data_IF_930841611662
#
_entry.id   IF_930841611662
#
_cell.length_a   1.000
_cell.length_b   1.000
_cell.length_c   1.000
_cell.angle_alpha   90.00
_cell.angle_beta   90.00
_cell.angle_gamma   90.00
#
_symmetry.space_group_name_H-M   'P 1'
#
loop_
_entity.id
_entity.type
_entity.pdbx_description
1 polymer ?
#
# COMPACT_ATOMS: atom_id res chain seq x y z
N UNK A 1 -14.36 -41.51 -7.17
CA UNK A 1 -14.92 -39.85 -6.71
C UNK A 1 -14.29 -39.09 -7.33
N UNK A 2 -15.70 -38.13 -8.05
CA UNK A 2 -15.46 -36.74 -8.63
C UNK A 2 -14.53 -35.97 -7.89
N UNK A 3 -13.03 -35.41 -7.95
CA UNK A 3 -12.40 -34.19 -7.50
C UNK A 3 -13.18 -33.14 -7.53
N UNK A 4 -13.74 -32.26 -6.12
CA UNK A 4 -13.71 -30.97 -6.06
C UNK A 4 -13.67 -30.17 -7.32
N UNK A 5 -14.11 -29.21 -8.13
CA UNK A 5 -13.09 -27.98 -8.43
C UNK A 5 -12.27 -27.44 -7.94
N UNK A 6 -10.92 -26.89 -8.09
CA UNK A 6 -9.84 -26.11 -7.38
C UNK A 6 -11.26 -24.81 -7.28
N UNK A 7 -11.37 -24.23 -5.96
CA UNK A 7 -11.97 -22.80 -5.52
C UNK A 7 -11.09 -22.33 -6.11
N UNK A 8 -11.89 -20.96 -7.18
CA UNK A 8 -11.41 -19.93 -7.68
C UNK A 8 -10.47 -19.16 -6.85
N UNK A 9 -9.12 -19.22 -6.93
CA UNK A 9 -8.32 -18.08 -5.90
C UNK A 9 -8.95 -16.66 -6.28
N UNK A 10 -9.87 -16.32 -6.02
CA UNK A 10 -10.80 -14.81 -6.57
C UNK A 10 -9.96 -13.88 -5.87
N UNK A 11 -8.09 -13.84 -6.13
CA UNK A 11 -7.51 -13.30 -5.88
C UNK A 11 -7.08 -11.93 -7.10
N UNK A 12 -7.45 -11.13 -7.47
CA UNK A 12 -7.21 -10.66 -9.21
C UNK A 12 -6.09 -10.27 -9.04
N UNK A 13 -5.27 -10.35 -10.48
CA UNK A 13 -3.95 -9.63 -10.42
C UNK A 13 -3.89 -8.15 -9.77
N UNK A 14 -4.32 -7.46 -9.82
CA UNK A 14 -5.01 -6.24 -9.45
C UNK A 14 -4.76 -6.04 -7.82
N UNK A 15 -5.06 -7.06 -7.21
CA UNK A 15 -5.43 -7.00 -6.08
C UNK A 15 -3.86 -7.41 -4.91
N UNK A 16 -3.17 -8.30 -6.12
CA UNK A 16 -1.50 -8.43 -5.41
C UNK A 16 -0.52 -7.20 -6.07
N UNK A 17 -0.99 -6.30 -6.62
CA UNK A 17 -0.30 -5.40 -7.41
C UNK A 17 -0.73 -4.09 -6.29
N UNK A 18 -1.51 -4.16 -5.98
CA UNK A 18 -2.08 -3.42 -4.77
C UNK A 18 -1.68 -3.28 -3.27
N UNK A 19 -1.52 -4.83 -3.07
CA UNK A 19 -0.84 -5.33 -2.00
C UNK A 19 0.56 -4.79 -2.31
N UNK A 20 1.24 -5.26 -3.69
CA UNK A 20 2.95 -4.79 -3.29
C UNK A 20 3.27 -3.32 -3.03
N UNK A 21 2.17 -2.14 -3.84
CA UNK A 21 2.39 -1.14 -2.92
C UNK A 21 1.89 -0.96 -1.70
N UNK A 22 1.32 -1.19 -1.48
CA UNK A 22 0.87 -1.38 0.36
C UNK A 22 2.63 -1.26 0.70
N UNK A 23 2.54 -2.91 0.43
CA UNK A 23 4.36 -3.07 0.57
C UNK A 23 5.41 -2.36 0.88
N UNK A 24 5.51 -1.51 -0.16
CA UNK A 24 6.37 -0.56 -0.39
C UNK A 24 6.10 0.68 0.60
N UNK A 25 4.86 1.27 0.67
CA UNK A 25 4.68 2.48 1.87
C UNK A 25 5.46 1.85 3.14
N UNK A 26 5.07 0.86 3.42
CA UNK A 26 5.27 0.29 4.97
C UNK A 26 6.63 0.36 5.45
N UNK A 27 7.13 -0.57 4.20
CA UNK A 27 8.83 -0.54 3.98
C UNK A 27 9.37 0.82 3.96
N UNK A 28 9.26 1.82 3.33
CA UNK A 28 9.56 2.90 3.24
C UNK A 28 9.69 3.62 4.58
N UNK A 29 8.05 3.79 5.09
CA UNK A 29 8.01 4.30 6.38
C UNK A 29 8.64 3.65 7.55
N UNK A 30 8.83 2.52 7.50
CA UNK A 30 9.82 1.15 8.40
C UNK A 30 11.19 1.64 8.30
N UNK A 31 11.73 2.03 7.21
CA UNK A 31 12.99 2.56 7.21
C UNK A 31 13.81 3.80 7.14
N UNK A 32 12.98 4.77 6.73
CA UNK A 32 12.68 6.26 6.71
C UNK A 32 12.78 6.82 7.98
N UNK A 33 11.49 6.52 8.72
CA UNK A 33 10.54 6.78 9.83
C UNK A 33 9.10 7.93 9.26
N UNK A 34 9.01 8.81 10.15
CA UNK A 34 7.54 9.48 9.47
C UNK A 34 7.87 10.36 8.40
N UNK A 35 7.28 10.52 7.51
CA UNK A 35 6.96 11.23 6.40
C UNK A 35 5.92 11.65 5.62
N UNK A 36 6.30 12.73 5.23
CA UNK A 36 5.00 13.55 4.45
C UNK A 36 4.62 12.68 3.05
N UNK A 37 3.41 12.68 3.00
CA UNK A 37 2.84 11.70 1.62
C UNK A 37 3.18 12.74 0.16
N UNK A 38 4.34 13.95 -0.29
CA UNK A 38 4.86 14.00 -0.97
C UNK A 38 6.00 13.53 -1.17
N UNK A 39 6.70 13.55 -0.24
CA UNK A 39 8.25 12.96 0.66
C UNK A 39 8.44 11.29 0.47
N UNK A 40 7.25 10.73 0.44
CA UNK A 40 6.90 9.38 0.89
C UNK A 40 6.53 8.80 -0.67
N UNK A 41 5.53 9.55 -1.47
CA UNK A 41 5.58 9.45 -3.07
C UNK A 41 6.71 9.31 -3.85
N UNK A 42 7.59 9.83 -3.42
CA UNK A 42 9.00 10.04 -4.43
C UNK A 42 9.41 9.20 -3.58
N UNK A 43 9.86 9.06 -2.31
CA UNK A 43 10.71 7.47 -1.78
C UNK A 43 10.12 6.16 -2.61
N UNK A 44 9.32 5.80 -3.16
CA UNK A 44 8.67 4.84 -3.51
C UNK A 44 8.17 4.77 -4.77
N UNK A 45 8.99 5.63 -5.14
CA UNK A 45 9.15 5.88 -6.83
C UNK A 45 8.04 5.86 -7.42
N UNK A 46 6.56 6.44 -6.89
CA UNK A 46 5.59 6.68 -6.78
C UNK A 46 4.75 7.90 -8.19
N UNK A 47 5.46 8.64 -8.56
CA UNK A 47 5.72 9.56 -9.61
C UNK A 47 5.27 8.30 -10.79
N UNK A 48 5.88 7.25 -10.99
CA UNK A 48 6.48 6.35 -12.16
C UNK A 48 4.88 5.29 -12.47
N UNK A 49 4.28 5.61 -11.11
CA UNK A 49 3.11 4.84 -11.04
C UNK A 49 2.05 5.06 -11.98
N UNK A 50 1.15 4.68 -12.11
CA UNK A 50 -0.35 4.77 -13.01
C UNK A 50 -0.69 5.63 -11.29
N UNK A 51 -1.58 6.48 -12.29
CA UNK A 51 -2.29 7.76 -12.18
C UNK A 51 -3.25 7.23 -10.58
N UNK A 52 -3.23 8.15 -9.55
CA UNK A 52 -4.22 8.35 -8.19
C UNK A 52 -3.64 6.46 -7.66
N UNK A 53 -2.76 5.64 -8.02
CA UNK A 53 -2.06 4.38 -7.56
C UNK A 53 -1.48 4.89 -6.13
N UNK A 54 -0.86 5.23 -6.02
CA UNK A 54 -0.42 6.00 -4.48
C UNK A 54 -1.10 6.59 -3.93
N UNK A 55 -2.46 6.97 -3.90
CA UNK A 55 -3.38 7.63 -3.12
C UNK A 55 -4.25 6.53 -3.11
N UNK A 56 -4.87 5.49 -3.70
CA UNK A 56 -5.02 4.36 -3.66
C UNK A 56 -4.20 3.21 -2.10
N UNK A 57 -3.23 3.00 -2.38
CA UNK A 57 -2.68 2.61 -2.01
C UNK A 57 -2.31 2.61 -0.47
N UNK A 58 -1.80 4.36 -0.35
CA UNK A 58 -2.19 5.03 1.16
C UNK A 58 -3.24 5.06 1.50
N UNK A 59 -4.18 5.44 1.01
CA UNK A 59 -5.82 4.59 1.45
C UNK A 59 -5.97 3.78 2.33
N UNK A 60 -5.83 2.92 1.35
CA UNK A 60 -5.58 1.46 2.16
C UNK A 60 -5.37 0.97 3.32
N UNK A 61 -3.70 1.12 2.79
CA UNK A 61 -2.89 0.94 4.62
C UNK A 61 -3.57 1.88 5.68
N UNK A 62 -4.06 3.05 5.39
CA UNK A 62 -4.43 3.42 6.56
C UNK A 62 -5.65 2.77 6.80
N UNK A 63 -6.88 2.38 6.18
CA UNK A 63 -8.16 1.96 6.08
C UNK A 63 -7.75 0.62 7.08
N UNK A 64 -6.87 -0.27 6.43
CA UNK A 64 -5.86 -1.94 7.44
C UNK A 64 -5.26 -1.03 8.56
N UNK A 65 -5.33 0.29 9.00
CA UNK A 65 -4.43 0.42 10.13
C UNK A 65 -2.97 -0.17 10.02
N UNK A 66 -2.35 0.14 8.77
CA UNK A 66 -0.90 0.00 8.68
C UNK A 66 -0.12 1.20 9.02
N UNK A 67 -0.84 2.24 8.12
CA UNK A 67 -0.48 3.79 8.44
C UNK A 67 -1.04 4.06 9.12
N UNK A 68 -0.66 5.31 9.98
CA UNK A 68 -1.42 6.71 10.70
C UNK A 68 -0.36 7.89 10.51
N UNK A 69 -1.80 8.80 10.28
CA UNK A 69 -1.64 10.36 10.40
C UNK A 69 -1.48 11.14 11.41
N UNK A 70 -0.48 11.70 11.73
CA UNK A 70 -0.38 12.54 12.64
C UNK A 70 -1.22 13.80 13.09
N UNK A 71 -1.28 14.69 13.89
CA UNK A 71 -1.93 15.85 14.21
C UNK A 71 -1.25 16.92 13.09
N UNK A 72 0.53 16.28 12.50
CA UNK A 72 1.26 17.42 12.00
C UNK A 72 0.88 16.84 10.30
N UNK A 73 0.31 16.26 9.92
CA UNK A 73 0.19 15.36 8.73
C UNK A 73 1.08 14.58 8.65
N UNK A 74 2.15 14.04 9.30
CA UNK A 74 3.06 12.89 8.59
C UNK A 74 2.30 11.33 8.97
N UNK A 75 2.76 10.77 8.24
CA UNK A 75 2.69 9.40 7.43
C UNK A 75 3.58 8.31 8.03
N UNK A 76 3.05 7.59 9.58
CA UNK A 76 3.90 6.53 10.10
C UNK A 76 3.26 5.59 10.25
N UNK A 77 4.41 4.12 10.39
CA UNK A 77 3.39 2.41 10.59
C UNK A 77 3.04 2.66 12.25
N UNK A 78 1.96 1.72 12.48
CA UNK A 78 1.40 1.69 13.36
C UNK A 78 2.61 0.58 13.88
#
# INVERSE_FOLDING_TARGET
MPMPPPKSSTESPRDRQVNHEITQIVRALNARGAQRAEDLRALVGADYWDAHRFDRALALSVSDGLVVRDAEGMLQTV
#
